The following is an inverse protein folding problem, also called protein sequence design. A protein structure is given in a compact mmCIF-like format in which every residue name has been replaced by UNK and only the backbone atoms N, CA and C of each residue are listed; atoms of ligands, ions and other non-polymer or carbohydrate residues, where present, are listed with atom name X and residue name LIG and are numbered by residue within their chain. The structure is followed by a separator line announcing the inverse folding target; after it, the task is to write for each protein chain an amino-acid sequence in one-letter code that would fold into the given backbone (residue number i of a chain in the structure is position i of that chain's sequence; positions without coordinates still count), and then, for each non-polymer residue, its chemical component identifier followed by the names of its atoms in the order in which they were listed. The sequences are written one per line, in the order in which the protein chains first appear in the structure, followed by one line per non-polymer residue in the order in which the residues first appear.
data_IF_012164822947
#
_entry.id   IF_012164822947
#
_cell.length_a   1.000
_cell.length_b   1.000
_cell.length_c   1.000
_cell.angle_alpha   90.00
_cell.angle_beta   90.00
_cell.angle_gamma   90.00
#
_symmetry.space_group_name_H-M   'P 1'
#
loop_
_entity.id
_entity.type
_entity.pdbx_description
1 polymer ?
#
# COMPACT_ATOMS: atom_id res chain seq x y z
N UNK A 1 13.29 14.94 -18.22
CA UNK A 1 12.29 13.99 -18.52
C UNK A 1 12.90 12.98 -17.34
N UNK A 2 12.46 13.38 -15.81
CA UNK A 2 12.90 12.17 -15.00
C UNK A 2 11.67 10.70 -15.22
N UNK A 3 13.38 9.68 -15.14
CA UNK A 3 12.34 8.36 -15.13
C UNK A 3 11.24 8.52 -14.21
N UNK A 4 10.10 7.96 -14.37
CA UNK A 4 9.40 8.04 -13.25
C UNK A 4 9.16 6.09 -13.07
N UNK A 5 10.05 5.84 -11.81
CA UNK A 5 9.83 4.68 -11.07
C UNK A 5 11.33 4.41 -10.17
N UNK A 6 10.98 4.90 -8.89
CA UNK A 6 12.32 5.03 -8.30
C UNK A 6 11.91 3.64 -7.22
N UNK A 7 11.15 2.90 -7.50
CA UNK A 7 10.72 1.76 -6.30
C UNK A 7 12.40 0.77 -6.61
N UNK A 8 12.05 0.24 -5.41
CA UNK A 8 14.05 -0.71 -5.36
C UNK A 8 13.44 -2.01 -6.18
N UNK A 9 14.51 -2.60 -7.16
CA UNK A 9 13.88 -3.54 -7.97
C UNK A 9 13.04 -5.09 -7.92
N UNK A 10 12.95 -5.07 -5.93
CA UNK A 10 12.13 -6.10 -5.61
C UNK A 10 10.92 -5.56 -4.96
N UNK A 11 10.50 -4.35 -5.04
CA UNK A 11 9.36 -3.91 -4.71
C UNK A 11 7.99 -4.49 -6.13
N UNK A 12 7.05 -5.12 -5.61
CA UNK A 12 6.20 -4.92 -6.37
C UNK A 12 4.60 -3.99 -5.91
N UNK A 13 4.17 -3.29 -6.64
CA UNK A 13 2.46 -2.56 -6.05
C UNK A 13 1.70 -3.09 -6.57
N UNK A 14 0.96 -3.61 -5.86
CA UNK A 14 -0.71 -4.07 -6.36
C UNK A 14 -1.68 -3.63 -5.47
N UNK A 15 -2.77 -3.62 -6.32
CA UNK A 15 -4.39 -3.57 -5.37
C UNK A 15 -4.96 -4.40 -5.97
N UNK A 16 -5.12 -5.08 -4.36
CA UNK A 16 -5.76 -6.49 -4.31
C UNK A 16 -7.19 -6.05 -4.33
N UNK A 17 -8.38 -7.15 -4.87
CA UNK A 17 -9.90 -6.63 -4.96
C UNK A 17 -9.81 -6.78 -3.59
N UNK A 18 -11.36 -6.38 -3.13
CA UNK A 18 -12.14 -6.06 -1.91
C UNK A 18 -12.79 -7.15 -1.79
N UNK A 19 -13.46 -7.16 -1.09
CA UNK A 19 -12.59 -7.10 0.24
C UNK A 19 -11.50 -7.61 0.51
N UNK A 20 -10.66 -7.05 1.39
CA UNK A 20 -8.98 -8.15 1.70
C UNK A 20 -8.69 -9.48 1.94
N UNK A 21 -7.95 -9.96 1.52
CA UNK A 21 -7.71 -11.58 2.15
C UNK A 21 -7.39 -11.19 3.36
N UNK A 22 -7.49 -11.92 4.05
CA UNK A 22 -7.33 -12.15 5.79
C UNK A 22 -5.79 -11.83 5.94
N UNK A 23 -4.82 -12.07 5.19
CA UNK A 23 -3.40 -12.39 5.32
C UNK A 23 -2.76 -10.71 5.01
N UNK A 24 -3.60 -10.05 3.91
CA UNK A 24 -3.51 -8.59 3.86
C UNK A 24 -3.99 -7.73 4.58
N UNK A 25 -5.03 -8.13 4.75
CA UNK A 25 -5.71 -7.34 5.78
C UNK A 25 -4.97 -7.13 6.93
N UNK A 26 -4.52 -8.25 7.54
CA UNK A 26 -3.62 -8.26 8.57
C UNK A 26 -2.11 -7.57 8.96
N UNK A 27 -1.64 -7.44 7.83
CA UNK A 27 -0.09 -6.82 7.15
C UNK A 27 -0.72 -5.36 7.01
N UNK A 28 -1.55 -5.18 6.31
CA UNK A 28 -2.35 -3.75 6.38
C UNK A 28 -2.88 -3.22 7.73
N UNK A 29 -3.21 -3.98 8.54
CA UNK A 29 -3.80 -3.22 9.80
C UNK A 29 -2.14 -3.20 10.85
N UNK A 30 -1.27 -4.02 10.51
CA UNK A 30 -0.02 -3.87 11.49
C UNK A 30 0.68 -2.42 10.90
N UNK A 31 0.56 -1.71 9.71
CA UNK A 31 1.22 -1.14 8.88
C UNK A 31 0.09 0.12 9.30
N UNK A 32 -1.19 0.20 9.25
CA UNK A 32 -2.03 1.08 9.24
C UNK A 32 -3.10 0.77 10.31
N UNK A 33 -2.61 1.06 11.83
CA UNK A 33 -3.87 0.66 13.07
C UNK A 33 -4.84 1.04 13.03
N UNK A 34 -4.97 1.95 12.31
CA UNK A 34 -5.94 2.92 12.50
C UNK A 34 -7.11 3.10 11.31
N UNK A 35 -7.13 1.80 10.55
CA UNK A 35 -7.86 1.40 8.74
C UNK A 35 -8.66 0.94 9.86
N UNK A 36 -9.86 0.67 8.94
CA UNK A 36 -11.15 0.28 9.68
C UNK A 36 -11.09 -1.28 8.69
N UNK A 37 -11.84 -2.24 9.24
CA UNK A 37 -11.57 -3.42 8.50
C UNK A 37 -12.74 -3.52 7.08
N UNK A 38 -13.55 -2.36 6.65
CA UNK A 38 -13.74 -2.07 5.96
C UNK A 38 -13.45 -0.88 5.14
N UNK A 39 -12.87 -1.10 3.90
CA UNK A 39 -11.47 -0.28 3.02
C UNK A 39 -12.72 -0.16 1.84
N UNK A 40 -12.55 1.32 1.16
CA UNK A 40 -13.48 1.10 0.03
C UNK A 40 -12.10 1.28 -1.57
N UNK A 41 -10.73 1.20 -0.86
CA UNK A 41 -9.86 0.75 -1.38
C UNK A 41 -8.52 0.44 -0.98
N UNK A 42 -7.72 -0.25 -1.39
CA UNK A 42 -6.01 -0.96 -0.86
C UNK A 42 -5.21 -0.56 -2.29
N UNK A 43 -4.20 -0.51 -1.73
CA UNK A 43 -2.35 -0.76 -2.38
C UNK A 43 -1.75 -1.42 -1.68
N UNK A 44 -0.84 -2.38 -1.88
CA UNK A 44 -0.12 -3.16 -1.04
C UNK A 44 0.93 -2.90 -2.03
N UNK A 45 2.01 -2.64 -1.19
CA UNK A 45 3.58 -3.25 -1.99
C UNK A 45 4.26 -4.58 -1.16
N UNK A 46 5.02 -5.46 -2.12
CA UNK A 46 5.26 -6.76 -1.46
C UNK A 46 6.94 -6.57 -2.08
N UNK A 47 7.67 -7.05 -1.10
CA UNK A 47 8.96 -7.59 -1.08
C UNK A 47 9.72 -9.03 -0.53
N UNK A 48 10.01 -9.77 -1.51
CA UNK A 48 10.69 -10.86 -1.31
C UNK A 48 9.13 -11.72 -0.82
N UNK A 49 8.30 -11.62 -0.81
CA UNK A 49 6.81 -12.60 -0.24
C UNK A 49 6.53 -11.87 0.61
N UNK A 50 6.62 -10.37 1.46
CA UNK A 50 6.15 -9.88 2.89
C UNK A 50 5.49 -8.81 1.72
N UNK A 51 4.94 -8.01 2.91
CA UNK A 51 3.82 -7.16 2.74
C UNK A 51 5.04 -5.66 3.57
N UNK A 52 5.09 -4.76 2.94
CA UNK A 52 6.31 -3.47 3.25
C UNK A 52 5.77 -2.51 2.78
N UNK A 53 4.37 -2.07 2.54
CA UNK A 53 3.87 -1.39 2.58
C UNK A 53 2.60 -0.89 1.76
N UNK A 54 1.70 -0.25 2.72
CA UNK A 54 -0.14 -0.62 2.33
C UNK A 54 -0.25 0.70 2.72
N UNK A 55 -1.60 1.00 1.39
CA UNK A 55 -2.28 2.54 1.44
C UNK A 55 -3.52 1.71 1.10
N UNK A 56 -4.26 2.83 2.15
CA UNK A 56 -5.77 1.84 2.29
C UNK A 56 -6.70 3.41 2.29
N UNK A 57 -7.98 3.29 1.55
CA UNK A 57 -8.52 4.60 1.74
C UNK A 57 -9.99 3.55 2.07
N UNK A 58 -10.80 4.40 2.87
CA UNK A 58 -12.21 4.28 3.63
C UNK A 58 -12.97 5.47 3.41
N UNK A 59 -14.45 5.13 3.55
CA UNK A 59 -15.30 6.54 3.90
C UNK A 59 -15.16 7.09 5.13
N UNK A 60 -14.62 8.48 5.08
CA UNK A 60 -14.16 9.25 6.18
C UNK A 60 -13.07 9.50 6.26
N UNK A 61 -11.69 8.55 5.43
CA UNK A 61 -10.66 8.72 5.62
C UNK A 61 -9.48 7.65 4.89
N UNK A 62 -8.07 7.73 5.07
CA UNK A 62 -7.03 6.68 4.10
C UNK A 62 -5.77 7.33 5.19
N UNK A 63 -5.17 5.73 4.97
CA UNK A 63 -3.82 5.62 5.90
C UNK A 63 -3.20 5.22 5.02
N UNK A 64 -1.85 5.64 5.06
CA UNK A 64 -0.72 5.24 4.74
C UNK A 64 0.89 4.39 5.40
N UNK A 65 0.88 2.96 5.40
CA UNK A 65 1.91 2.73 5.99
C UNK A 65 3.01 2.61 5.09
N UNK A 66 4.00 2.91 5.42
CA UNK A 66 5.25 1.86 4.82
C UNK A 66 6.59 1.65 6.00
N UNK A 67 6.70 0.09 6.21
CA UNK A 67 7.80 -0.50 7.40
C UNK A 67 9.04 0.83 7.46
N UNK A 68 9.98 1.08 7.94
CA UNK A 68 10.61 2.35 8.24
C UNK A 68 12.05 1.57 8.07
N UNK A 69 12.14 0.41 7.73
CA UNK A 69 13.33 0.14 6.33
C UNK A 69 13.46 0.46 5.22
N UNK A 70 11.81 0.85 4.52
CA UNK A 70 11.80 1.00 3.25
C UNK A 70 11.26 2.28 3.19
N UNK A 71 10.92 3.40 4.12
CA UNK A 71 10.30 4.58 3.69
C UNK A 71 11.62 5.30 3.35
N UNK A 72 10.84 6.58 2.65
CA UNK A 72 11.44 7.47 1.30
C UNK A 72 12.45 6.50 0.65
N UNK A 73 12.13 5.15 0.03
CA UNK A 73 12.57 5.05 -1.30
C UNK A 73 11.53 5.01 -2.38
N UNK A 74 10.27 5.74 -2.39
CA UNK A 74 9.26 5.99 -3.09
C UNK A 74 8.37 4.78 -3.30
N UNK A 75 8.12 4.50 -2.10
CA UNK A 75 7.09 3.21 -1.88
C UNK A 75 5.44 4.52 -1.89
N UNK A 76 6.09 5.36 -0.85
CA UNK A 76 4.67 6.12 -0.86
C UNK A 76 4.07 6.45 -1.77
N UNK A 77 4.94 7.18 -2.70
CA UNK A 77 4.40 7.68 -4.31
C UNK A 77 3.59 6.88 -4.67
N UNK A 78 4.11 5.97 -5.36
CA UNK A 78 4.05 4.58 -5.87
C UNK A 78 2.18 3.72 -5.37
N UNK A 79 2.44 3.83 -3.36
CA UNK A 79 1.00 3.40 -2.80
C UNK A 79 -0.26 4.19 -3.75
N UNK A 80 0.45 5.90 -3.18
CA UNK A 80 -0.84 6.71 -3.51
C UNK A 80 -1.39 6.78 -4.93
N UNK A 81 -0.09 6.68 -6.19
CA UNK A 81 -0.51 6.48 -7.16
C UNK A 81 -1.89 5.53 -7.64
N UNK A 82 -0.90 4.04 -7.03
CA UNK A 82 -1.73 3.24 -7.65
C UNK A 82 -3.29 2.83 -6.72
N UNK A 83 -3.44 3.42 -5.54
CA UNK A 83 -4.72 3.93 -5.11
C UNK A 83 -5.44 4.74 -5.27
N UNK A 84 -5.07 5.87 -6.58
CA UNK A 84 -5.87 7.17 -6.79
C UNK A 84 -5.66 6.83 -8.34
N UNK A 85 -4.90 6.05 -9.11
CA UNK A 85 -5.53 5.54 -10.51
C UNK A 85 -6.62 4.37 -10.88
N UNK A 86 -7.40 4.13 -9.90
CA UNK A 86 -8.58 3.28 -9.76
C UNK A 86 -9.87 4.59 -10.00
N UNK A 87 -9.85 5.13 -11.23
CA UNK A 87 -10.70 6.00 -11.62
C UNK A 87 -10.85 5.77 -13.35
#
# INVERSE_FOLDING_TARGET
MTPPSGLPARVRVTTPPLPLAPALARAAARLCPEAPQEVTGAALAIAGGSVIGAALRWTGGGALGVDTGWRGRGIEEALGEALGNEG
#
